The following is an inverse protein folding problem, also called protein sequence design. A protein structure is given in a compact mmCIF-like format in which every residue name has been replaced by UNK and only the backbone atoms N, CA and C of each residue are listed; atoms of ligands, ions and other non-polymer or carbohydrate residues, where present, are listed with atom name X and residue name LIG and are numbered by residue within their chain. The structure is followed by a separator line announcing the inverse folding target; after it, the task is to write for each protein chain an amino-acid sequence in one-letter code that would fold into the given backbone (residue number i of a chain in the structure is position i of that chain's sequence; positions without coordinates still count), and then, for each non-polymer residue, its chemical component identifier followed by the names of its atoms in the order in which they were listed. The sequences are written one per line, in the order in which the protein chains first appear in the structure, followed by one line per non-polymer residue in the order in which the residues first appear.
data_IF_131619402233
#
_entry.id   IF_131619402233
#
_cell.length_a   1.000
_cell.length_b   1.000
_cell.length_c   1.000
_cell.angle_alpha   90.00
_cell.angle_beta   90.00
_cell.angle_gamma   90.00
#
_symmetry.space_group_name_H-M   'P 1'
#
loop_
_entity.id
_entity.type
_entity.pdbx_description
1 polymer ?
#
# COMPACT_ATOMS: atom_id res chain seq x y z
N UNK A 1 -5.18 -4.59 8.86
CA UNK A 1 -3.78 -4.90 9.36
C UNK A 1 -3.13 -3.29 9.12
N UNK A 2 -2.00 -2.82 9.85
CA UNK A 2 -1.75 -1.55 10.08
C UNK A 2 0.23 -1.65 10.40
N UNK A 3 0.29 -1.07 9.52
CA UNK A 3 1.81 -0.53 9.92
C UNK A 3 2.18 0.23 10.84
N UNK A 4 2.88 0.30 11.67
CA UNK A 4 3.48 1.37 12.56
C UNK A 4 4.32 1.62 12.48
N UNK A 5 5.36 1.42 11.21
CA UNK A 5 6.45 2.91 11.20
C UNK A 5 5.72 3.77 10.14
N UNK A 6 6.15 5.07 9.54
CA UNK A 6 5.72 5.76 8.37
C UNK A 6 6.15 5.21 7.14
N UNK A 7 5.06 4.98 6.62
CA UNK A 7 4.81 4.41 4.94
C UNK A 7 4.31 5.68 4.05
N UNK A 8 4.80 5.93 3.13
CA UNK A 8 4.25 6.34 1.37
C UNK A 8 4.04 5.62 0.47
N UNK A 9 2.70 5.25 0.58
CA UNK A 9 2.17 4.34 -0.25
C UNK A 9 0.50 4.65 -1.16
N UNK A 10 0.34 4.14 -1.89
CA UNK A 10 -0.97 4.61 -2.81
C UNK A 10 -1.68 3.67 -1.86
N UNK A 11 -2.08 2.48 -1.79
CA UNK A 11 -2.82 1.72 -1.02
C UNK A 11 -2.56 1.47 0.69
N UNK A 12 -1.64 2.85 1.09
CA UNK A 12 -1.69 2.81 2.80
C UNK A 12 -1.92 4.02 3.03
N UNK A 13 -3.69 3.96 3.87
CA UNK A 13 -3.75 5.63 4.73
C UNK A 13 -2.73 6.49 5.15
N UNK A 14 -3.02 7.06 5.45
CA UNK A 14 -1.84 8.05 6.45
C UNK A 14 -2.10 7.44 7.93
N UNK A 15 -2.46 7.34 8.15
CA UNK A 15 -2.41 6.15 9.21
C UNK A 15 -1.87 4.91 9.47
N UNK A 16 -1.57 4.39 8.40
CA UNK A 16 -0.96 3.21 7.99
C UNK A 16 -1.56 1.91 8.17
N UNK A 17 -3.10 2.37 8.03
CA UNK A 17 -4.59 0.88 7.52
C UNK A 17 -4.17 0.51 5.96
N UNK A 18 -3.60 -0.72 5.78
CA UNK A 18 -3.63 -1.01 4.96
C UNK A 18 -4.98 -1.40 3.75
N UNK A 19 -5.04 -1.09 2.66
CA UNK A 19 -6.08 -1.07 1.73
C UNK A 19 -5.95 -1.75 0.61
N UNK A 20 -6.35 -3.10 0.50
CA UNK A 20 -6.53 -3.99 -0.63
C UNK A 20 -7.52 -4.98 -0.09
N UNK A 21 -7.65 -5.74 -1.80
CA UNK A 21 -9.08 -5.99 -1.82
C UNK A 21 -9.30 -7.72 -0.85
N UNK A 22 -8.29 -8.64 -0.37
CA UNK A 22 -7.99 -9.77 0.42
C UNK A 22 -8.58 -9.40 1.95
N UNK A 23 -8.48 -7.60 2.04
CA UNK A 23 -8.70 -7.44 3.47
C UNK A 23 -9.97 -7.13 3.53
N UNK A 24 -10.93 -6.54 2.49
CA UNK A 24 -12.51 -6.28 2.38
C UNK A 24 -13.28 -7.31 2.87
N UNK A 25 -14.53 -6.59 3.42
CA UNK A 25 -15.08 -7.34 4.05
C UNK A 25 -15.78 -8.30 2.85
N UNK A 26 -17.01 -9.63 3.10
CA UNK A 26 -16.88 -10.72 1.97
C UNK A 26 -18.68 -10.39 1.53
N UNK A 27 -18.40 -10.22 0.03
CA UNK A 27 -19.98 -10.09 -0.28
C UNK A 27 -19.30 -9.02 -1.75
N UNK A 28 -20.58 -8.72 -2.26
CA UNK A 28 -20.34 -7.95 -3.55
C UNK A 28 -19.78 -6.53 -3.86
N UNK A 29 -19.14 -6.13 -4.15
CA UNK A 29 -18.36 -4.63 -4.22
C UNK A 29 -19.42 -3.85 -4.86
N UNK A 30 -19.56 -2.68 -3.58
CA UNK A 30 -20.77 -1.89 -4.06
C UNK A 30 -20.26 -1.20 -5.28
N UNK A 31 -18.84 -0.81 -5.50
CA UNK A 31 -18.49 0.34 -6.72
C UNK A 31 -18.62 -1.14 -7.95
N UNK A 32 -18.07 -2.50 -7.62
CA UNK A 32 -18.02 -3.00 -8.69
C UNK A 32 -16.54 -3.47 -9.44
N UNK A 33 -15.40 -2.58 -8.72
CA UNK A 33 -14.37 -2.82 -9.12
C UNK A 33 -13.60 -4.12 -8.88
N UNK A 34 -13.86 -4.59 -7.62
CA UNK A 34 -13.67 -5.72 -7.22
C UNK A 34 -14.82 -7.42 -7.06
N UNK A 35 -14.29 -8.40 -7.44
CA UNK A 35 -14.85 -9.81 -7.50
C UNK A 35 -15.41 -10.05 -5.81
N UNK A 36 -15.98 -11.18 -6.00
CA UNK A 36 -16.52 -11.31 -4.38
C UNK A 36 -14.92 -12.40 -4.12
N UNK A 37 -14.64 -13.20 -5.46
CA UNK A 37 -13.23 -13.94 -5.14
C UNK A 37 -11.77 -12.93 -4.55
N UNK A 38 -11.55 -11.99 -5.12
CA UNK A 38 -10.51 -10.95 -4.17
C UNK A 38 -10.92 -10.66 -3.00
N UNK A 39 -12.13 -10.79 -2.92
CA UNK A 39 -12.33 -10.24 -1.40
C UNK A 39 -11.96 -11.42 -0.18
N UNK A 40 -12.10 -10.85 1.39
CA UNK A 40 -11.90 -12.06 2.13
C UNK A 40 -12.83 -13.12 1.91
N UNK A 41 -11.72 -14.17 2.29
CA UNK A 41 -13.12 -15.97 2.37
C UNK A 41 -12.33 -16.30 3.61
N UNK A 42 -12.91 -17.31 4.41
CA UNK A 42 -12.13 -18.06 5.36
C UNK A 42 -11.32 -19.05 4.49
N UNK A 43 -10.90 -18.94 3.22
CA UNK A 43 -9.90 -19.87 3.04
C UNK A 43 -8.65 -19.61 3.00
N UNK A 44 -8.70 -17.83 2.99
CA UNK A 44 -7.38 -17.13 3.26
C UNK A 44 -6.81 -17.36 4.05
N UNK A 45 -5.51 -16.92 4.37
CA UNK A 45 -4.41 -17.48 5.22
C UNK A 45 -3.82 -16.33 5.50
N UNK A 46 -3.03 -15.81 6.80
CA UNK A 46 -2.11 -14.81 7.15
C UNK A 46 -1.83 -14.88 6.11
N UNK A 47 -0.60 -15.73 5.81
CA UNK A 47 0.67 -16.10 4.80
C UNK A 47 -0.31 -15.58 3.36
N UNK A 48 -1.47 -15.83 2.73
CA UNK A 48 -1.62 -15.09 1.76
C UNK A 48 -1.84 -13.71 1.22
N UNK A 49 -2.27 -13.13 2.94
CA UNK A 49 -2.02 -11.70 3.45
C UNK A 49 -0.73 -11.14 2.71
N UNK A 50 -0.13 -11.46 3.60
CA UNK A 50 1.56 -11.21 3.44
C UNK A 50 2.12 -11.08 2.60
N UNK A 51 1.92 -12.21 1.63
CA UNK A 51 2.03 -12.40 0.02
C UNK A 51 1.55 -11.22 -0.88
N UNK A 52 0.10 -10.61 -0.27
CA UNK A 52 -1.04 -9.66 -1.34
C UNK A 52 0.00 -8.45 -0.89
N UNK A 53 0.13 -8.28 0.57
CA UNK A 53 0.84 -7.05 1.05
C UNK A 53 2.59 -6.46 0.11
N UNK A 54 3.35 -7.92 0.15
CA UNK A 54 4.70 -7.90 -0.55
C UNK A 54 4.55 -7.42 -1.98
N UNK A 55 3.67 -8.42 -2.53
CA UNK A 55 2.52 -7.60 -3.62
C UNK A 55 2.36 -6.34 -4.64
N UNK A 56 1.63 -5.95 -3.25
CA UNK A 56 1.40 -4.46 -3.53
C UNK A 56 2.87 -3.63 -2.87
N UNK A 57 3.09 -3.86 -2.18
CA UNK A 57 4.30 -2.81 -2.04
C UNK A 57 5.59 -3.03 -3.23
N UNK A 58 5.62 -3.84 -4.13
CA UNK A 58 6.49 -3.69 -6.03
C UNK A 58 5.39 -2.84 -6.56
N UNK A 59 3.75 -3.47 -6.83
CA UNK A 59 3.14 -3.01 -7.84
C UNK A 59 2.09 -2.72 -7.04
N UNK A 60 2.24 -1.17 -6.63
CA UNK A 60 1.07 -0.36 -6.27
C UNK A 60 0.13 0.22 -7.10
N UNK A 61 -1.22 -0.42 -6.74
CA UNK A 61 -2.58 -0.20 -7.35
C UNK A 61 -3.02 1.28 -7.22
N UNK A 62 -3.09 2.33 -8.27
CA UNK A 62 -3.41 3.69 -8.41
C UNK A 62 -4.54 4.07 -8.83
N UNK A 63 -5.46 2.76 -9.34
CA UNK A 63 -7.03 2.64 -9.48
C UNK A 63 -8.21 2.98 -8.51
N UNK A 64 -7.35 2.68 -6.98
CA UNK A 64 -8.04 2.48 -5.84
C UNK A 64 -7.52 2.76 -4.56
N UNK A 65 -7.04 4.00 -4.75
CA UNK A 65 -5.68 4.60 -3.74
C UNK A 65 -6.81 5.10 -1.94
N UNK A 66 -5.87 4.29 -1.61
CA UNK A 66 -6.74 5.12 0.03
C UNK A 66 -5.39 6.61 0.52
N UNK A 67 -4.48 6.55 -0.34
CA UNK A 67 -3.27 8.05 -0.46
C UNK A 67 -3.23 8.32 -1.49
N UNK A 68 -3.96 9.45 -2.17
CA UNK A 68 -4.11 9.90 -3.15
C UNK A 68 -3.15 10.64 -3.71
N UNK A 69 -2.38 11.29 -2.65
CA UNK A 69 -1.24 12.09 -2.54
C UNK A 69 0.32 10.97 -3.29
N UNK A 70 0.43 9.92 -2.76
CA UNK A 70 0.64 8.64 -3.02
C UNK A 70 0.91 8.43 -4.41
N UNK A 71 -0.60 8.10 -4.64
CA UNK A 71 -0.63 7.60 -6.03
C UNK A 71 -0.85 8.73 -7.53
N UNK A 72 -0.78 9.95 -6.72
CA UNK A 72 -0.33 11.02 -7.84
C UNK A 72 1.02 11.43 -8.28
N UNK A 73 1.32 11.08 -7.18
CA UNK A 73 3.03 11.58 -7.15
C UNK A 73 4.06 10.12 -7.96
N UNK A 74 2.84 8.53 -7.66
CA UNK A 74 3.50 7.49 -8.54
C UNK A 74 3.57 7.64 -9.86
N UNK A 75 2.23 8.04 -10.07
CA UNK A 75 2.33 8.68 -11.90
C UNK A 75 2.87 9.79 -12.11
N UNK A 76 3.18 10.91 -11.58
CA UNK A 76 3.17 11.88 -11.77
C UNK A 76 5.06 12.05 -12.10
N UNK A 77 5.08 12.05 -10.72
CA UNK A 77 6.90 12.18 -10.44
C UNK A 77 7.29 10.88 -9.86
N UNK A 78 7.51 9.86 -10.48
CA UNK A 78 8.02 8.73 -9.60
C UNK A 78 9.60 8.87 -9.23
N UNK A 79 10.14 9.63 -9.57
CA UNK A 79 11.80 9.72 -8.98
C UNK A 79 11.41 10.34 -7.36
N UNK A 80 10.83 11.54 -7.53
CA UNK A 80 10.12 12.10 -5.99
C UNK A 80 9.72 10.84 -5.00
N UNK A 81 8.35 10.19 -5.67
CA UNK A 81 8.07 9.26 -4.99
C UNK A 81 9.43 7.89 -4.41
N UNK A 82 10.19 7.40 -5.20
CA UNK A 82 11.41 6.64 -4.73
C UNK A 82 12.27 7.16 -3.63
N UNK A 83 12.52 8.34 -4.03
CA UNK A 83 13.17 9.33 -3.06
C UNK A 83 12.44 9.35 -1.47
N UNK A 84 11.49 9.71 -1.53
CA UNK A 84 10.68 9.51 -0.05
C UNK A 84 10.60 7.65 0.13
N UNK A 85 10.08 6.97 -0.79
CA UNK A 85 10.22 5.59 -0.21
C UNK A 85 11.92 5.50 0.20
N UNK A 86 12.77 5.61 -0.30
CA UNK A 86 14.44 5.41 0.42
C UNK A 86 14.47 6.03 1.24
N UNK A 87 14.51 7.57 1.84
CA UNK A 87 14.26 7.60 3.18
C UNK A 87 13.67 7.42 4.09
N UNK A 88 12.53 6.97 4.08
CA UNK A 88 11.34 6.02 4.79
C UNK A 88 11.98 5.07 5.18
N UNK A 89 12.33 3.99 4.53
CA UNK A 89 13.24 2.66 4.52
C UNK A 89 14.22 2.96 5.45
N UNK A 90 15.35 3.74 5.13
CA UNK A 90 16.48 4.41 6.12
C UNK A 90 16.27 4.93 7.52
N UNK A 91 14.81 5.45 7.40
CA UNK A 91 14.42 5.66 8.78
C UNK A 91 14.12 4.83 9.73
N UNK A 92 13.31 3.68 8.72
CA UNK A 92 12.87 2.74 9.80
C UNK A 92 14.10 1.79 9.91
N UNK A 93 15.28 1.82 9.00
CA UNK A 93 16.16 0.98 9.64
C UNK A 93 17.91 2.29 10.48
N UNK A 94 16.96 2.87 11.11
CA UNK A 94 17.79 3.75 11.48
C UNK A 94 19.29 4.20 11.11
N UNK A 95 18.99 4.46 9.46
CA UNK A 95 20.06 4.98 8.47
C UNK A 95 20.00 6.75 8.39
N UNK A 96 20.94 6.84 8.39
CA UNK A 96 20.81 8.58 7.87
C UNK A 96 20.10 8.52 6.00
N UNK A 97 19.16 9.81 6.23
CA UNK A 97 18.50 10.06 4.94
C UNK A 97 19.37 10.61 3.83
N UNK A 98 18.99 10.32 2.89
CA UNK A 98 19.26 10.87 1.57
C UNK A 98 18.78 12.39 1.64
N UNK A 99 19.05 13.48 2.10
CA UNK A 99 18.86 14.95 2.00
C UNK A 99 20.01 15.57 0.92
N UNK A 100 19.50 15.34 -0.18
CA UNK A 100 19.90 16.89 -1.28
C UNK A 100 19.73 17.68 -0.78
N UNK A 101 20.90 18.43 -0.72
CA UNK A 101 21.02 20.13 -0.52
C UNK A 101 20.36 20.34 -1.78
#
# INVERSE_FOLDING_TARGET
MQFTCDIFHPNIYPDGRVCISILHAPGVDPTGYETSAERWSPVQSIEKILISVISMLAEPNDESAANVNAAKMWREDREQFERIADNLVRQTLCLPTNTSE
#
